data_IF_326316102080
#
_entry.id   IF_326316102080
#
_cell.length_a   1.000
_cell.length_b   1.000
_cell.length_c   1.000
_cell.angle_alpha   90.00
_cell.angle_beta   90.00
_cell.angle_gamma   90.00
#
_symmetry.space_group_name_H-M   'P 1'
#
loop_
_entity.id
_entity.type
_entity.pdbx_description
1 polymer ?
#
# COMPACT_ATOMS: atom_id res chain seq x y z
N UNK A 1 -43.48 -54.33 -67.38
CA UNK A 1 -42.84 -55.06 -68.31
C UNK A 1 -42.80 -56.73 -67.73
N UNK A 2 -44.13 -57.04 -68.19
CA UNK A 2 -44.25 -59.03 -67.36
C UNK A 2 -43.97 -59.57 -68.47
N UNK A 3 -43.58 -59.66 -69.75
CA UNK A 3 -43.26 -60.35 -71.00
C UNK A 3 -42.20 -61.25 -70.57
N UNK A 4 -40.54 -60.70 -70.44
CA UNK A 4 -39.89 -61.19 -69.63
C UNK A 4 -39.65 -61.70 -68.16
N UNK A 5 -40.72 -61.89 -67.85
CA UNK A 5 -40.62 -62.99 -66.63
C UNK A 5 -41.05 -64.25 -67.06
N UNK A 6 -40.25 -65.19 -66.05
CA UNK A 6 -40.68 -66.66 -66.43
C UNK A 6 -40.81 -67.38 -64.74
N UNK A 7 -42.37 -67.92 -64.86
CA UNK A 7 -42.64 -68.56 -63.69
C UNK A 7 -42.14 -69.78 -63.78
N UNK A 8 -42.14 -70.33 -62.81
CA UNK A 8 -40.98 -71.59 -62.35
C UNK A 8 -42.01 -72.76 -62.45
N UNK A 9 -43.44 -72.67 -62.41
CA UNK A 9 -44.53 -73.14 -62.18
C UNK A 9 -45.52 -73.01 -63.85
N UNK A 10 -46.60 -73.71 -64.35
CA UNK A 10 -46.88 -73.10 -65.65
C UNK A 10 -48.11 -72.91 -65.00
N UNK A 11 -48.89 -71.45 -65.43
CA UNK A 11 -50.13 -70.78 -64.79
C UNK A 11 -50.39 -70.38 -65.97
N UNK A 12 -51.57 -69.84 -65.88
CA UNK A 12 -52.65 -69.57 -66.90
C UNK A 12 -52.21 -67.57 -66.86
N UNK A 13 -51.84 -67.23 -66.11
CA UNK A 13 -51.85 -65.36 -66.55
C UNK A 13 -50.78 -64.97 -65.76
N UNK A 14 -49.45 -64.81 -66.79
CA UNK A 14 -48.22 -64.47 -66.41
C UNK A 14 -48.16 -63.19 -65.92
N UNK A 15 -49.02 -62.28 -65.79
CA UNK A 15 -48.84 -60.83 -65.53
C UNK A 15 -48.98 -61.02 -63.80
N UNK A 16 -50.55 -61.67 -63.57
CA UNK A 16 -50.79 -62.11 -61.96
C UNK A 16 -49.86 -62.81 -61.32
N UNK A 17 -49.34 -64.15 -62.10
CA UNK A 17 -48.33 -64.73 -61.49
C UNK A 17 -47.12 -63.85 -60.96
N UNK A 18 -46.79 -62.87 -61.63
CA UNK A 18 -45.11 -62.13 -61.19
C UNK A 18 -45.29 -60.99 -60.46
N UNK A 19 -46.73 -61.13 -60.40
CA UNK A 19 -47.26 -59.69 -59.35
C UNK A 19 -47.00 -60.61 -58.03
N UNK A 20 -48.11 -61.69 -57.47
CA UNK A 20 -47.94 -62.01 -56.69
C UNK A 20 -46.59 -63.24 -55.91
N UNK A 21 -45.68 -63.39 -57.03
CA UNK A 21 -43.92 -63.72 -56.77
C UNK A 21 -43.62 -62.36 -55.81
N UNK A 22 -43.63 -60.93 -56.59
CA UNK A 22 -43.24 -60.40 -56.04
C UNK A 22 -43.60 -59.64 -54.53
N UNK A 23 -45.19 -59.98 -54.16
CA UNK A 23 -45.28 -59.75 -53.14
C UNK A 23 -45.19 -60.65 -52.46
N UNK A 24 -44.98 -61.96 -52.28
CA UNK A 24 -44.46 -62.94 -51.65
C UNK A 24 -43.06 -62.86 -50.99
N UNK A 25 -42.03 -62.36 -52.34
CA UNK A 25 -40.71 -62.31 -52.16
C UNK A 25 -40.71 -60.53 -51.17
N UNK A 26 -41.27 -59.81 -51.28
CA UNK A 26 -41.37 -58.64 -50.21
C UNK A 26 -41.62 -58.97 -48.57
N UNK A 27 -42.77 -59.96 -48.66
CA UNK A 27 -43.14 -60.54 -47.65
C UNK A 27 -42.09 -61.19 -46.96
N UNK A 28 -41.63 -62.36 -47.26
CA UNK A 28 -40.53 -62.64 -46.97
C UNK A 28 -39.14 -62.18 -46.65
N UNK A 29 -38.97 -60.67 -47.38
CA UNK A 29 -37.99 -60.08 -47.11
C UNK A 29 -38.00 -59.36 -45.92
N UNK A 30 -39.84 -58.86 -45.37
CA UNK A 30 -39.86 -57.82 -44.20
C UNK A 30 -39.82 -58.98 -43.42
N UNK A 31 -39.98 -60.72 -43.12
CA UNK A 31 -39.67 -61.17 -42.55
C UNK A 31 -38.20 -61.71 -41.71
N UNK A 32 -37.51 -61.36 -42.41
CA UNK A 32 -36.08 -61.69 -42.40
C UNK A 32 -35.57 -60.58 -41.92
N UNK A 33 -35.87 -58.99 -42.00
CA UNK A 33 -35.64 -58.05 -41.67
C UNK A 33 -36.10 -57.96 -40.43
N UNK A 34 -37.61 -58.82 -39.63
CA UNK A 34 -38.17 -58.48 -38.80
C UNK A 34 -37.72 -59.54 -37.60
N UNK A 35 -37.40 -60.05 -38.04
CA UNK A 35 -36.68 -61.62 -37.59
C UNK A 35 -35.60 -60.96 -36.50
N UNK A 36 -35.76 -61.25 -34.89
CA UNK A 36 -34.72 -61.45 -33.94
C UNK A 36 -34.01 -62.46 -33.51
N UNK A 37 -32.68 -62.01 -33.63
CA UNK A 37 -32.23 -62.95 -32.86
C UNK A 37 -32.04 -63.78 -31.81
N UNK A 38 -32.33 -65.16 -31.87
CA UNK A 38 -32.58 -65.64 -30.97
C UNK A 38 -31.66 -66.16 -29.84
N UNK A 39 -30.09 -65.44 -30.14
CA UNK A 39 -29.01 -65.51 -29.13
C UNK A 39 -28.32 -64.41 -28.92
N UNK A 40 -28.40 -64.19 -27.67
CA UNK A 40 -27.69 -62.05 -27.69
C UNK A 40 -25.99 -62.76 -27.66
N UNK A 41 -25.67 -61.49 -28.84
CA UNK A 41 -24.16 -61.99 -29.23
C UNK A 41 -23.23 -60.36 -28.42
N UNK A 42 -24.09 -59.63 -27.95
CA UNK A 42 -23.38 -58.36 -27.84
C UNK A 42 -22.46 -58.80 -26.57
N UNK A 43 -21.09 -57.91 -26.20
CA UNK A 43 -20.19 -57.55 -25.84
C UNK A 43 -21.19 -57.55 -24.43
N UNK A 44 -20.39 -58.13 -23.29
CA UNK A 44 -20.96 -57.59 -21.55
C UNK A 44 -21.01 -56.11 -21.31
N UNK A 45 -21.42 -55.50 -20.18
CA UNK A 45 -21.29 -54.64 -20.08
C UNK A 45 -20.01 -54.31 -19.14
N UNK A 46 -19.30 -52.71 -19.74
CA UNK A 46 -17.96 -52.54 -19.29
C UNK A 46 -18.38 -51.85 -18.21
N UNK A 47 -17.38 -52.01 -17.03
CA UNK A 47 -17.68 -51.53 -15.71
C UNK A 47 -16.42 -50.24 -15.44
N UNK A 48 -16.73 -49.02 -15.40
CA UNK A 48 -15.66 -47.81 -15.52
C UNK A 48 -14.87 -47.75 -14.29
N UNK A 49 -15.23 -48.75 -13.40
CA UNK A 49 -14.26 -48.83 -12.06
C UNK A 49 -12.93 -49.85 -12.63
N UNK A 50 -12.92 -50.54 -13.27
CA UNK A 50 -11.97 -51.04 -13.92
C UNK A 50 -10.96 -50.77 -14.70
N UNK A 51 -11.52 -49.23 -15.37
CA UNK A 51 -10.80 -48.83 -16.00
C UNK A 51 -9.99 -47.56 -16.00
N UNK A 52 -11.28 -46.80 -14.62
CA UNK A 52 -10.73 -45.65 -14.23
C UNK A 52 -10.57 -45.76 -12.28
N UNK A 53 -9.20 -45.14 -12.07
CA UNK A 53 -9.22 -45.51 -10.68
C UNK A 53 -9.70 -43.84 -9.86
N UNK A 54 -10.97 -43.79 -9.97
CA UNK A 54 -11.94 -42.46 -9.75
C UNK A 54 -11.03 -41.63 -8.06
N UNK A 55 -10.80 -43.06 -7.45
CA UNK A 55 -10.02 -42.31 -5.96
C UNK A 55 -8.70 -41.55 -6.08
N UNK A 56 -8.26 -41.89 -7.56
CA UNK A 56 -6.76 -41.11 -7.83
C UNK A 56 -7.21 -39.80 -8.14
N UNK A 57 -8.23 -39.89 -9.27
CA UNK A 57 -8.59 -38.70 -9.79
C UNK A 57 -9.15 -37.74 -9.23
N UNK A 58 -9.87 -38.47 -8.11
CA UNK A 58 -10.54 -37.78 -6.80
C UNK A 58 -9.24 -36.72 -6.34
N UNK A 59 -8.52 -37.46 -5.73
CA UNK A 59 -7.19 -36.63 -4.69
C UNK A 59 -6.43 -36.03 -5.65
N UNK A 60 -6.39 -36.13 -6.75
CA UNK A 60 -6.03 -35.48 -7.84
C UNK A 60 -6.26 -33.83 -8.08
N UNK A 61 -7.59 -34.09 -8.49
CA UNK A 61 -8.43 -32.79 -8.35
C UNK A 61 -8.39 -32.23 -7.34
N UNK A 62 -8.74 -32.49 -5.90
CA UNK A 62 -8.56 -32.18 -4.36
C UNK A 62 -6.80 -31.35 -4.21
N UNK A 63 -5.87 -32.09 -4.58
CA UNK A 63 -4.44 -31.40 -4.93
C UNK A 63 -4.58 -30.14 -5.43
N UNK A 64 -5.21 -30.30 -6.73
CA UNK A 64 -5.38 -28.86 -7.45
C UNK A 64 -5.98 -27.75 -6.97
N UNK A 65 -6.68 -28.11 -6.56
CA UNK A 65 -8.05 -27.11 -5.85
C UNK A 65 -7.12 -26.27 -4.65
N UNK A 66 -6.82 -27.40 -4.29
CA UNK A 66 -5.81 -26.58 -3.17
C UNK A 66 -4.43 -25.31 -3.82
N UNK A 67 -3.85 -25.97 -4.45
CA UNK A 67 -3.20 -25.12 -5.19
C UNK A 67 -3.19 -23.79 -5.62
N UNK A 68 -4.34 -24.13 -6.63
CA UNK A 68 -5.45 -22.89 -7.19
C UNK A 68 -5.40 -21.81 -6.20
N UNK A 69 -6.28 -22.45 -5.21
CA UNK A 69 -6.78 -21.50 -3.97
C UNK A 69 -5.32 -20.46 -3.32
N UNK A 70 -4.59 -21.58 -3.40
CA UNK A 70 -3.40 -20.76 -2.96
C UNK A 70 -2.20 -20.00 -3.64
N UNK A 71 -1.89 -20.53 -4.74
CA UNK A 71 -2.08 -19.32 -5.95
C UNK A 71 -2.77 -18.12 -6.20
N UNK A 72 -4.28 -17.94 -6.46
CA UNK A 72 -5.04 -17.14 -6.16
C UNK A 72 -4.66 -16.25 -4.56
N UNK A 73 -4.67 -16.95 -3.49
CA UNK A 73 -4.12 -15.83 -2.23
C UNK A 73 -3.33 -15.41 -2.16
N UNK A 74 -1.92 -16.27 -3.25
CA UNK A 74 -0.70 -15.50 -3.12
C UNK A 74 -0.18 -13.93 -3.73
N UNK A 75 -1.10 -14.53 -5.35
CA UNK A 75 -1.29 -13.18 -6.35
C UNK A 75 -2.43 -12.15 -5.36
N UNK A 76 -2.72 -12.46 -4.96
CA UNK A 76 -4.04 -11.36 -4.00
C UNK A 76 -2.76 -10.36 -3.12
N UNK A 77 -2.53 -10.98 -2.22
CA UNK A 77 -0.97 -11.01 -1.46
C UNK A 77 -0.50 -9.94 -2.12
N UNK A 78 0.22 -10.30 -3.24
CA UNK A 78 1.29 -9.96 -4.09
C UNK A 78 0.74 -8.24 -4.76
N UNK A 79 -0.26 -8.67 -5.06
CA UNK A 79 -1.00 -7.58 -6.11
C UNK A 79 -1.47 -6.02 -4.59
N UNK A 80 -1.69 -7.03 -3.47
CA UNK A 80 -2.50 -5.99 -2.40
C UNK A 80 -0.77 -5.13 -2.23
N UNK A 81 0.61 -5.41 -2.00
CA UNK A 81 1.99 -5.27 -1.88
C UNK A 81 2.40 -4.38 -3.11
N UNK A 82 1.84 -4.57 -4.14
CA UNK A 82 1.92 -3.92 -4.81
C UNK A 82 1.63 -2.72 -5.18
N UNK A 83 0.45 -2.41 -4.86
CA UNK A 83 -0.65 -1.65 -5.16
C UNK A 83 -0.39 -0.47 -3.84
N UNK A 84 -0.02 -1.09 -2.68
CA UNK A 84 0.38 -0.47 -1.57
C UNK A 84 1.49 -0.35 -1.68
N UNK A 85 2.39 1.29 -1.38
CA UNK A 85 3.95 1.28 -0.88
C UNK A 85 4.62 0.88 -0.10
N UNK A 86 4.27 -0.87 0.68
CA UNK A 86 4.90 -1.04 1.75
C UNK A 86 4.77 -0.25 2.96
N UNK A 87 4.02 0.26 3.18
CA UNK A 87 3.81 0.71 4.61
C UNK A 87 3.53 0.06 5.81
N UNK A 88 4.95 -0.03 6.34
CA UNK A 88 5.12 -1.12 7.39
C UNK A 88 4.60 -0.36 8.44
N UNK A 89 3.02 -0.97 9.28
CA UNK A 89 2.78 -0.45 10.17
C UNK A 89 3.17 -0.66 11.30
N UNK A 90 4.61 -0.69 11.63
CA UNK A 90 5.35 -1.02 12.42
C UNK A 90 5.96 -0.14 13.59
N UNK A 91 4.48 0.56 14.35
CA UNK A 91 4.32 1.53 15.43
C UNK A 91 4.03 0.63 16.29
N UNK A 92 4.93 -0.34 16.81
CA UNK A 92 4.53 -0.77 18.24
C UNK A 92 4.39 0.04 19.39
N UNK A 93 3.08 0.62 19.43
CA UNK A 93 3.14 1.79 20.72
C UNK A 93 3.57 0.59 22.22
N UNK A 94 4.55 0.35 22.44
CA UNK A 94 4.73 -0.03 23.56
C UNK A 94 4.83 0.65 24.56
N UNK A 95 4.46 1.27 25.68
CA UNK A 95 5.20 1.87 26.77
C UNK A 95 6.52 0.81 27.54
N UNK A 96 7.36 1.55 27.14
CA UNK A 96 8.36 1.02 28.06
C UNK A 96 8.21 1.03 29.82
N UNK A 97 7.74 -0.25 30.30
CA UNK A 97 7.77 -0.39 31.53
C UNK A 97 8.77 -0.51 32.00
N UNK A 98 9.26 0.54 33.19
CA UNK A 98 10.39 0.46 34.13
C UNK A 98 9.96 0.26 35.45
N UNK A 99 10.46 -0.30 36.34
CA UNK A 99 10.19 -0.45 37.89
C UNK A 99 10.58 0.46 38.09
N UNK A 100 11.56 1.67 37.88
CA UNK A 100 12.43 2.96 38.83
C UNK A 100 11.56 4.35 38.48
N UNK A 101 10.48 3.92 37.24
CA UNK A 101 10.04 5.04 36.49
C UNK A 101 9.32 6.43 37.85
N UNK A 102 8.58 5.54 39.21
CA UNK A 102 8.43 5.99 40.13
C UNK A 102 9.51 7.29 40.76
N UNK A 103 10.51 6.17 40.99
CA UNK A 103 11.37 6.71 41.64
C UNK A 103 12.20 7.95 40.90
N UNK A 104 12.42 7.63 39.42
CA UNK A 104 13.02 9.28 38.74
C UNK A 104 12.46 10.33 38.88
N UNK A 105 11.10 9.52 38.80
CA UNK A 105 9.95 10.70 38.72
C UNK A 105 9.74 11.90 39.83
N UNK A 106 10.29 11.09 41.57
CA UNK A 106 10.09 11.81 42.49
C UNK A 106 11.35 12.32 42.45
N UNK A 107 12.69 11.89 42.08
CA UNK A 107 14.00 12.55 42.06
C UNK A 107 14.03 13.95 41.06
N UNK A 108 13.07 13.77 39.97
CA UNK A 108 13.45 14.35 39.28
C UNK A 108 12.51 15.91 39.89
N UNK A 109 11.45 15.92 40.17
CA UNK A 109 10.35 16.68 41.18
C UNK A 109 11.08 17.51 42.57
N UNK A 110 11.92 16.37 43.14
CA UNK A 110 13.16 16.99 44.43
C UNK A 110 13.96 17.77 43.46
N UNK A 111 14.38 17.45 42.34
CA UNK A 111 15.77 18.06 41.78
C UNK A 111 15.26 19.39 41.47
N UNK A 112 14.20 19.17 41.20
CA UNK A 112 13.48 20.78 40.18
C UNK A 112 13.01 21.55 41.11
N UNK A 113 12.73 20.74 42.37
CA UNK A 113 12.27 21.78 43.74
C UNK A 113 13.71 22.54 44.35
N UNK A 114 14.51 22.24 43.89
CA UNK A 114 15.73 22.26 44.66
C UNK A 114 16.64 23.27 43.94
N UNK A 115 16.73 23.12 42.79
CA UNK A 115 16.53 24.45 41.78
C UNK A 115 16.19 25.34 41.69
N UNK A 116 14.66 25.55 41.72
CA UNK A 116 13.96 26.72 41.90
C UNK A 116 14.16 27.22 43.05
N UNK A 117 14.66 26.82 44.46
CA UNK A 117 14.99 27.31 45.25
C UNK A 117 16.50 28.16 45.33
N UNK A 118 17.59 27.12 44.55
CA UNK A 118 18.42 27.93 44.02
C UNK A 118 18.18 28.78 43.33
N UNK A 119 17.26 28.94 42.38
CA UNK A 119 17.55 29.72 41.10
C UNK A 119 16.54 31.41 41.96
N UNK A 120 16.11 30.75 43.00
CA UNK A 120 15.51 31.86 43.94
C UNK A 120 16.17 32.81 44.29
N UNK A 121 16.96 31.76 45.00
CA UNK A 121 18.36 32.50 45.90
C UNK A 121 18.99 33.77 44.94
N UNK A 122 19.70 33.26 43.95
CA UNK A 122 20.66 33.63 42.68
C UNK A 122 20.13 34.82 42.37
N UNK A 123 18.44 34.64 41.73
CA UNK A 123 18.03 35.69 41.49
C UNK A 123 17.76 37.17 42.71
N UNK A 124 17.48 36.88 43.64
CA UNK A 124 17.49 37.66 44.95
C UNK A 124 18.70 38.12 45.24
N UNK A 125 19.40 37.89 45.41
CA UNK A 125 20.99 38.02 45.59
C UNK A 125 21.59 39.12 44.80
N UNK A 126 22.02 40.44 45.58
CA UNK A 126 22.49 41.46 44.61
C UNK A 126 24.10 41.02 44.18
N UNK A 127 24.29 41.26 43.26
CA UNK A 127 25.73 41.17 42.33
C UNK A 127 26.45 42.73 43.50
N UNK A 128 27.33 42.01 44.06
CA UNK A 128 28.13 42.84 45.11
C UNK A 128 28.98 43.75 44.72
N UNK A 129 29.59 43.73 43.28
CA UNK A 129 29.77 44.54 42.57
C UNK A 129 29.12 45.60 41.84
N UNK A 130 29.40 46.83 41.51
CA UNK A 130 28.84 47.39 40.60
C UNK A 130 29.49 47.81 39.67
N UNK A 131 29.25 47.21 38.40
CA UNK A 131 29.48 47.11 37.03
C UNK A 131 30.01 48.56 36.36
N UNK A 132 29.35 49.71 36.55
CA UNK A 132 29.82 51.36 36.18
C UNK A 132 30.87 51.10 37.22
N UNK A 133 30.98 51.11 38.43
CA UNK A 133 32.21 51.21 39.16
C UNK A 133 34.03 50.82 38.62
N UNK A 134 33.58 48.90 38.47
CA UNK A 134 34.15 48.15 37.65
C UNK A 134 34.98 48.92 36.17
N UNK A 135 33.82 49.30 35.72
CA UNK A 135 35.00 50.19 34.15
C UNK A 135 34.95 51.35 34.55
N UNK A 136 34.69 52.09 35.45
CA UNK A 136 35.50 53.39 35.91
C UNK A 136 37.09 52.79 36.71
N UNK A 137 36.98 52.16 37.37
CA UNK A 137 38.04 51.61 37.73
C UNK A 137 38.93 50.78 37.37
N UNK A 138 38.57 50.24 35.74
CA UNK A 138 39.42 49.22 34.32
C UNK A 138 39.91 50.76 33.87
N UNK A 139 39.04 51.80 33.25
CA UNK A 139 39.48 52.95 32.84
C UNK A 139 40.61 54.16 33.35
N UNK A 140 40.79 54.23 34.99
CA UNK A 140 41.21 54.50 35.70
C UNK A 140 42.99 53.72 35.12
N UNK A 141 42.15 52.46 35.66
CA UNK A 141 43.66 51.20 35.16
C UNK A 141 44.41 51.59 34.15
N UNK A 142 43.33 51.63 33.13
CA UNK A 142 44.55 51.68 31.78
C UNK A 142 44.88 52.67 31.38
N UNK A 143 44.88 54.27 31.96
CA UNK A 143 45.11 55.32 31.57
C UNK A 143 46.63 55.50 32.22
N UNK A 144 46.04 54.80 33.91
CA UNK A 144 47.72 54.51 34.22
C UNK A 144 48.58 53.85 33.69
N UNK A 145 48.23 52.70 33.40
CA UNK A 145 49.24 52.11 32.37
C UNK A 145 49.26 52.32 31.20
N UNK A 146 48.87 53.07 29.91
CA UNK A 146 49.03 53.86 29.35
C UNK A 146 50.51 55.51 29.51
N UNK A 147 50.15 55.62 30.61
CA UNK A 147 51.40 56.59 30.87
C UNK A 147 52.01 56.11 31.76
N UNK A 148 52.61 54.89 32.22
CA UNK A 148 53.79 54.16 33.00
C UNK A 148 53.90 53.08 31.93
N UNK A 149 53.46 52.61 30.90
CA UNK A 149 53.96 51.86 29.57
C UNK A 149 54.96 52.49 28.79
N UNK A 150 56.41 52.02 28.82
CA UNK A 150 57.27 52.18 27.64
C UNK A 150 57.05 52.47 26.34
N UNK A 151 56.29 51.06 25.80
CA UNK A 151 55.57 51.34 24.46
C UNK A 151 53.50 51.71 24.49
N UNK A 152 53.36 52.14 23.59
CA UNK A 152 52.05 52.41 23.82
C UNK A 152 50.89 51.32 23.32
N UNK A 153 50.31 50.95 24.31
CA UNK A 153 49.16 49.60 23.96
C UNK A 153 48.08 50.17 23.51
N UNK A 154 48.22 50.41 22.00
CA UNK A 154 47.72 50.84 20.83
C UNK A 154 47.79 50.86 19.71
N UNK A 155 49.22 50.91 19.03
CA UNK A 155 49.50 50.28 17.73
C UNK A 155 48.19 49.35 16.97
N UNK A 156 47.85 49.69 16.00
CA UNK A 156 47.11 48.86 14.99
C UNK A 156 47.76 47.62 15.09
N UNK A 157 47.40 46.46 16.25
CA UNK A 157 47.36 44.98 15.45
C UNK A 157 46.60 44.97 14.64
N UNK A 158 47.83 43.95 13.67
CA UNK A 158 46.98 44.28 12.25
C UNK A 158 45.33 43.32 12.52
N UNK A 159 43.59 43.55 12.43
CA UNK A 159 42.90 43.52 12.24
C UNK A 159 42.77 41.79 13.00
N UNK A 160 42.61 41.56 14.14
CA UNK A 160 42.71 39.97 14.56
C UNK A 160 41.38 39.42 13.83
N UNK A 161 41.87 38.31 13.04
CA UNK A 161 40.98 37.40 11.82
C UNK A 161 39.79 36.78 12.82
N UNK A 162 40.18 36.99 14.28
CA UNK A 162 38.76 36.24 14.87
C UNK A 162 37.76 37.25 15.06
N UNK A 163 37.77 38.92 15.16
CA UNK A 163 36.69 39.86 15.12
C UNK A 163 36.09 40.22 13.94
N UNK A 164 36.54 39.75 12.38
CA UNK A 164 36.48 39.59 11.43
C UNK A 164 35.45 38.15 10.85
N UNK A 165 35.88 37.15 12.00
CA UNK A 165 34.97 35.89 11.64
C UNK A 165 33.57 36.36 12.60
N UNK A 166 33.81 37.03 13.28
CA UNK A 166 32.53 36.97 14.99
C UNK A 166 31.66 37.79 13.75
N UNK A 167 31.88 39.27 13.33
CA UNK A 167 31.41 40.18 12.42
C UNK A 167 30.64 39.63 11.32
N UNK A 168 31.59 38.56 10.58
CA UNK A 168 30.93 37.71 9.35
C UNK A 168 30.49 36.30 9.70
N UNK A 169 30.12 35.78 10.81
CA UNK A 169 29.08 35.09 11.77
C UNK A 169 27.63 35.73 12.02
N UNK A 170 28.09 37.25 12.32
CA UNK A 170 26.69 38.20 13.10
C UNK A 170 26.56 38.39 11.41
N UNK A 171 26.67 38.76 10.52
CA UNK A 171 25.71 39.28 9.23
C UNK A 171 25.39 37.60 8.74
N UNK A 172 26.26 36.47 8.63
CA UNK A 172 25.52 35.33 8.28
C UNK A 172 24.55 35.40 8.68
N UNK A 173 24.39 35.33 10.49
CA UNK A 173 22.69 34.79 11.19
C UNK A 173 22.31 35.51 11.29
N UNK A 174 22.22 37.22 10.85
CA UNK A 174 21.19 38.17 10.39
C UNK A 174 20.32 38.07 8.63
N UNK A 175 21.48 37.50 7.41
CA UNK A 175 20.62 36.98 6.70
C UNK A 175 19.68 36.04 6.42
N UNK A 176 20.11 34.58 7.39
CA UNK A 176 19.34 33.56 7.36
C UNK A 176 18.26 33.96 8.07
N UNK A 177 18.62 34.67 9.01
CA UNK A 177 17.03 35.09 9.77
C UNK A 177 16.15 36.12 8.79
N UNK A 178 16.66 37.07 7.85
CA UNK A 178 16.49 37.76 6.85
C UNK A 178 15.32 36.75 5.86
N UNK A 179 16.16 35.81 5.47
CA UNK A 179 15.56 34.91 4.22
C UNK A 179 14.61 33.22 4.95
N UNK A 180 14.77 33.59 6.16
CA UNK A 180 14.24 32.48 6.87
C UNK A 180 12.16 33.25 7.18
N UNK A 181 12.52 34.86 7.67
CA UNK A 181 11.06 35.37 7.39
C UNK A 181 10.41 36.46 6.48
N UNK A 182 11.49 35.71 5.14
CA UNK A 182 11.08 36.10 3.53
C UNK A 182 10.18 34.64 2.92
N UNK A 183 11.04 33.79 3.45
CA UNK A 183 10.27 32.56 2.92
C UNK A 183 8.53 31.86 3.71
N UNK A 184 9.03 32.24 5.43
CA UNK A 184 7.49 32.58 6.05
C UNK A 184 6.58 33.56 5.31
N UNK A 185 6.77 34.36 4.85
CA UNK A 185 5.80 35.70 4.11
C UNK A 185 5.57 34.87 3.22
N UNK A 186 6.10 34.49 2.03
CA UNK A 186 6.15 33.33 0.67
C UNK A 186 4.81 31.96 0.62
N UNK A 187 4.88 31.62 2.05
CA UNK A 187 4.29 30.81 2.25
C UNK A 187 3.01 31.06 3.00
N UNK A 188 2.92 32.34 3.84
CA UNK A 188 1.33 32.83 3.91
C UNK A 188 0.66 33.45 2.72
N UNK A 189 1.60 33.95 1.62
CA UNK A 189 0.45 34.61 0.53
C UNK A 189 0.11 33.79 -0.30
N UNK A 190 0.68 32.07 -0.54
CA UNK A 190 -0.02 31.03 -1.13
C UNK A 190 -1.02 30.46 -0.62
N UNK A 191 -1.31 30.21 1.07
CA UNK A 191 -2.48 29.86 1.79
C UNK A 191 -3.60 30.77 1.13
N UNK A 192 -3.43 32.25 0.97
CA UNK A 192 -4.76 32.96 0.93
C UNK A 192 -5.35 33.07 -0.44
N UNK A 193 -4.19 32.39 -1.26
CA UNK A 193 -5.10 32.17 -2.86
C UNK A 193 -5.67 30.84 -2.95
N UNK A 194 -5.81 29.91 -1.96
CA UNK A 194 -6.49 28.71 -1.98
C UNK A 194 -8.00 28.70 -1.65
N UNK A 195 -8.21 30.00 -0.74
CA UNK A 195 -9.35 29.87 0.26
C UNK A 195 -10.63 30.70 -0.56
N UNK A 196 -10.34 31.55 -1.60
CA UNK A 196 -11.71 32.37 -2.05
C UNK A 196 -11.92 31.79 -3.97
N UNK A 197 -12.50 30.65 -3.80
CA UNK A 197 -13.06 29.61 -4.88
C UNK A 197 -14.04 28.55 -4.65
N UNK A 198 -14.94 28.43 -4.00
CA UNK A 198 -15.90 27.91 -3.74
C UNK A 198 -17.43 28.51 -3.25
N UNK A 199 -18.04 29.30 -4.33
CA UNK A 199 -19.70 29.16 -3.97
C UNK A 199 -19.96 28.24 -4.94
N UNK A 200 -21.54 27.94 -3.65
CA UNK A 200 -22.37 27.54 -3.86
C UNK A 200 -23.62 28.12 -5.08
N UNK A 201 -23.55 27.20 -6.23
CA UNK A 201 -24.81 27.13 -7.12
C UNK A 201 -25.74 26.95 -6.42
N UNK A 202 -26.73 28.05 -5.84
CA UNK A 202 -28.06 27.45 -5.83
C UNK A 202 -29.29 27.85 -6.84
N UNK A 203 -29.52 27.16 -7.46
CA UNK A 203 -30.65 27.62 -8.20
C UNK A 203 -32.08 26.67 -7.55
N UNK A 204 -32.82 27.78 -7.52
CA UNK A 204 -34.62 26.95 -6.97
C UNK A 204 -35.12 26.04 -8.26
N UNK A 205 -35.77 25.56 -7.54
CA UNK A 205 -36.97 25.03 -7.90
C UNK A 205 -38.11 25.41 -9.35
N UNK A 206 -38.62 24.45 -10.17
CA UNK A 206 -40.12 24.16 -10.21
C UNK A 206 -40.44 23.74 -11.42
N UNK A 207 -41.64 22.44 -11.38
CA UNK A 207 -42.20 22.08 -12.25
C UNK A 207 -42.01 20.60 -12.97
N UNK A 208 -43.19 19.75 -12.66
CA UNK A 208 -44.37 19.34 -12.98
C UNK A 208 -44.61 17.86 -13.27
N UNK A 209 -45.87 17.54 -12.12
CA UNK A 209 -46.72 16.42 -12.43
C UNK A 209 -46.20 15.85 -13.52
N UNK A 210 -46.53 14.22 -13.44
CA UNK A 210 -47.47 12.91 -13.54
C UNK A 210 -46.74 11.84 -12.48
#
# INVERSE_FOLDING_TARGET
MHRAYQPILPCGNKYLQQKWDKVTYEEHMKRLQTAKPVVDTSPPPTYGHLHLKLRKLKLEKERLSIIERDNYLLLRKISHIMRTTGRVDNKNEYEAKSLNRKIREQELLRISRENRVILERITKCQPQYKVQKWNEDWQKTEYYMNNITRYPRGLPMLPDQKDQKLNKIEKRRQKEKHLKNECLKDKAGKKELTEHNIEPSKDHQRANSI
#
